data_IF_850636964886
#
_entry.id   IF_850636964886
#
_cell.length_a   1.000
_cell.length_b   1.000
_cell.length_c   1.000
_cell.angle_alpha   90.00
_cell.angle_beta   90.00
_cell.angle_gamma   90.00
#
_symmetry.space_group_name_H-M   'P 1'
#
loop_
_entity.id
_entity.type
_entity.pdbx_description
1 polymer ?
#
# COMPACT_ATOMS: atom_id res chain seq x y z
N UNK A 1 -98.89 43.08 -6.91
CA UNK A 1 -99.33 42.14 -6.40
C UNK A 1 -98.22 40.92 -6.68
N UNK A 2 -98.16 40.38 -5.86
CA UNK A 2 -97.85 38.46 -5.28
C UNK A 2 -96.18 38.54 -5.05
N UNK A 3 -96.30 38.01 -3.65
CA UNK A 3 -95.20 37.63 -2.90
C UNK A 3 -95.02 35.78 -3.20
N UNK A 4 -94.02 35.17 -2.84
CA UNK A 4 -93.61 34.07 -3.71
C UNK A 4 -94.18 33.09 -3.17
N UNK A 5 -93.75 32.10 -4.21
CA UNK A 5 -94.26 30.34 -3.88
C UNK A 5 -92.54 29.19 -3.46
N UNK A 6 -92.43 29.23 -1.77
CA UNK A 6 -91.22 27.85 -1.82
C UNK A 6 -91.72 26.99 -2.38
N UNK A 7 -90.32 25.66 -3.04
CA UNK A 7 -90.49 24.80 -3.25
C UNK A 7 -89.88 23.75 -2.54
N UNK A 8 -90.55 22.45 -2.07
CA UNK A 8 -90.35 21.70 -1.19
C UNK A 8 -89.29 21.09 -0.86
N UNK A 9 -88.35 20.37 0.02
CA UNK A 9 -87.10 19.29 -0.19
C UNK A 9 -87.25 18.06 -1.08
N UNK A 10 -86.72 17.53 -1.78
CA UNK A 10 -86.36 16.08 -2.57
C UNK A 10 -86.13 15.29 -1.63
N UNK A 11 -87.43 14.03 -1.44
CA UNK A 11 -87.54 13.17 -0.73
C UNK A 11 -86.50 12.22 -0.71
N UNK A 12 -85.93 11.34 0.40
CA UNK A 12 -85.16 10.21 0.26
C UNK A 12 -84.99 9.01 -0.52
N UNK A 13 -85.71 8.96 -1.79
CA UNK A 13 -86.32 7.93 -2.22
C UNK A 13 -85.82 7.75 -3.92
N UNK A 14 -85.23 8.45 -4.25
CA UNK A 14 -84.37 8.43 -5.74
C UNK A 14 -82.77 8.28 -4.87
N UNK A 15 -81.91 7.94 -3.98
CA UNK A 15 -80.96 6.85 -3.46
C UNK A 15 -80.82 5.64 -4.32
N UNK A 16 -80.18 5.24 -5.86
CA UNK A 16 -79.88 4.36 -6.13
C UNK A 16 -78.79 3.36 -5.12
N UNK A 17 -79.33 2.23 -4.38
CA UNK A 17 -78.97 1.40 -2.88
C UNK A 17 -77.48 1.44 -3.39
N UNK A 18 -76.86 1.65 -2.52
CA UNK A 18 -75.26 1.35 -2.46
C UNK A 18 -75.08 -0.66 -3.05
N UNK A 19 -74.55 -0.09 -4.02
CA UNK A 19 -73.53 -1.24 -4.68
C UNK A 19 -72.03 -0.91 -5.48
N UNK A 20 -72.07 0.54 -4.95
CA UNK A 20 -70.11 0.79 -4.95
C UNK A 20 -69.28 0.36 -4.72
N UNK A 21 -69.17 -0.48 -3.65
CA UNK A 21 -68.26 -0.96 -2.74
C UNK A 21 -67.38 -2.66 -2.81
N UNK A 22 -67.91 -2.81 -4.37
CA UNK A 22 -67.24 -3.52 -4.77
C UNK A 22 -66.32 -3.49 -6.15
N UNK A 23 -66.23 -2.30 -6.78
CA UNK A 23 -65.87 -1.98 -7.62
C UNK A 23 -63.97 -1.63 -7.49
N UNK A 24 -63.39 -1.75 -6.55
CA UNK A 24 -62.28 -1.48 -5.41
C UNK A 24 -61.70 -2.41 -5.52
N UNK A 25 -62.18 -4.30 -5.77
CA UNK A 25 -61.97 -5.66 -4.92
C UNK A 25 -60.80 -6.44 -6.25
N UNK A 26 -61.11 -5.67 -7.94
CA UNK A 26 -60.71 -6.48 -8.59
C UNK A 26 -59.65 -6.11 -9.10
N UNK A 27 -58.32 -5.18 -8.57
CA UNK A 27 -57.39 -4.88 -9.01
C UNK A 27 -56.04 -5.58 -8.33
N UNK A 28 -55.80 -6.76 -8.91
CA UNK A 28 -55.00 -7.32 -8.05
C UNK A 28 -53.25 -6.60 -7.56
N UNK A 29 -52.91 -5.49 -8.58
CA UNK A 29 -51.44 -4.44 -8.22
C UNK A 29 -52.01 -3.58 -6.47
N UNK A 30 -52.98 -3.26 -6.09
CA UNK A 30 -53.23 -2.52 -4.92
C UNK A 30 -53.21 -3.31 -4.09
N UNK A 31 -53.13 -4.69 -4.36
CA UNK A 31 -52.65 -5.54 -2.71
C UNK A 31 -51.37 -5.31 -2.44
N UNK A 32 -50.46 -4.53 -3.16
CA UNK A 32 -49.09 -4.62 -2.88
C UNK A 32 -48.84 -3.26 -2.64
N UNK A 33 -49.76 -2.33 -2.84
CA UNK A 33 -49.13 -0.78 -2.66
C UNK A 33 -49.85 0.03 -1.21
N UNK A 34 -49.31 -0.72 -0.27
CA UNK A 34 -49.97 -0.37 1.24
C UNK A 34 -49.76 1.17 1.80
N UNK A 35 -48.74 2.36 0.68
CA UNK A 35 -48.47 3.71 0.94
C UNK A 35 -49.16 4.36 0.66
N UNK A 36 -50.09 5.51 1.51
CA UNK A 36 -50.91 6.52 1.31
C UNK A 36 -50.26 7.99 0.16
N UNK A 37 -51.37 7.97 -0.47
CA UNK A 37 -50.58 9.01 -1.19
C UNK A 37 -50.26 10.47 -0.07
N UNK A 38 -48.94 10.97 -0.06
CA UNK A 38 -48.55 10.90 -1.49
C UNK A 38 -46.91 10.54 -1.72
N UNK A 39 -47.36 9.65 -0.56
CA UNK A 39 -46.03 8.28 -0.57
C UNK A 39 -45.84 7.21 -1.94
N UNK A 40 -46.74 7.04 -2.27
CA UNK A 40 -46.96 6.26 -3.25
C UNK A 40 -46.25 6.76 -4.49
N UNK A 41 -46.83 7.99 -4.86
CA UNK A 41 -46.01 8.57 -6.20
C UNK A 41 -45.06 8.84 -5.48
N UNK A 42 -44.23 9.37 -4.36
CA UNK A 42 -42.63 9.34 -4.41
C UNK A 42 -42.09 8.30 -4.39
N UNK A 43 -42.72 7.04 -4.11
CA UNK A 43 -41.97 5.59 -4.59
C UNK A 43 -42.20 4.83 -5.73
N UNK A 44 -43.47 5.52 -6.55
CA UNK A 44 -43.05 5.37 -8.17
C UNK A 44 -42.03 6.28 -8.68
N UNK A 45 -41.66 7.48 -8.42
CA UNK A 45 -40.56 8.57 -8.72
C UNK A 45 -39.26 7.88 -8.51
N UNK A 46 -38.79 7.47 -7.01
CA UNK A 46 -37.59 6.65 -6.53
C UNK A 46 -37.47 5.31 -7.64
N UNK A 47 -38.36 4.39 -7.71
CA UNK A 47 -38.45 2.89 -8.19
C UNK A 47 -37.77 3.05 -9.41
N UNK A 48 -38.57 4.51 -10.29
CA UNK A 48 -38.07 4.91 -11.56
C UNK A 48 -36.71 5.09 -11.94
N UNK A 49 -36.57 5.75 -11.14
CA UNK A 49 -34.66 6.15 -10.81
C UNK A 49 -34.20 5.11 -10.75
N UNK A 50 -34.18 4.58 -9.97
CA UNK A 50 -33.55 2.87 -9.59
C UNK A 50 -33.36 2.26 -10.74
N UNK A 51 -34.81 2.04 -11.32
CA UNK A 51 -34.84 1.00 -12.60
C UNK A 51 -33.98 1.81 -13.70
N UNK A 52 -34.28 2.76 -14.53
CA UNK A 52 -33.68 3.90 -14.76
C UNK A 52 -31.54 3.95 -14.95
N UNK A 53 -31.92 3.64 -13.61
CA UNK A 53 -29.79 3.49 -13.07
C UNK A 53 -29.27 2.23 -13.36
N UNK A 54 -30.20 1.31 -12.92
CA UNK A 54 -30.07 -0.45 -13.62
C UNK A 54 -29.85 -0.82 -14.61
N UNK A 55 -30.39 0.22 -16.01
CA UNK A 55 -30.35 -0.09 -16.90
C UNK A 55 -28.94 0.34 -17.53
N UNK A 56 -28.67 1.69 -16.88
CA UNK A 56 -28.01 2.34 -17.55
C UNK A 56 -26.40 1.31 -16.89
N UNK A 57 -26.30 1.29 -16.10
CA UNK A 57 -25.21 -0.06 -15.32
C UNK A 57 -25.33 -1.50 -15.90
N UNK A 58 -26.47 -2.21 -16.17
CA UNK A 58 -26.04 -3.29 -16.81
C UNK A 58 -25.96 -2.98 -18.79
N UNK A 59 -26.19 -1.71 -19.47
CA UNK A 59 -26.03 -1.21 -20.36
C UNK A 59 -24.10 -1.52 -20.63
N UNK A 60 -24.05 -0.71 -19.56
CA UNK A 60 -22.38 -0.15 -19.40
C UNK A 60 -21.21 -1.75 -18.99
N UNK A 61 -22.47 -2.30 -18.76
CA UNK A 61 -21.39 -3.84 -17.83
C UNK A 61 -21.39 -5.05 -19.20
N UNK A 62 -22.01 -4.82 -19.92
CA UNK A 62 -22.27 -5.75 -21.36
C UNK A 62 -21.38 -4.84 -22.20
N UNK A 63 -21.26 -3.35 -21.92
CA UNK A 63 -20.16 -3.10 -22.95
C UNK A 63 -18.66 -3.64 -22.25
N UNK A 64 -18.42 -3.18 -21.07
CA UNK A 64 -17.33 -3.81 -20.38
C UNK A 64 -16.94 -4.85 -20.63
N UNK A 65 -17.92 -6.19 -21.00
CA UNK A 65 -17.45 -7.38 -20.86
C UNK A 65 -17.00 -7.83 -22.32
N UNK A 66 -18.48 -7.28 -23.34
CA UNK A 66 -17.44 -7.12 -24.84
C UNK A 66 -15.84 -6.84 -24.85
N UNK A 67 -15.65 -5.60 -24.22
CA UNK A 67 -14.75 -5.27 -24.40
C UNK A 67 -13.80 -5.79 -23.89
N UNK A 68 -13.40 -6.81 -22.34
CA UNK A 68 -12.55 -7.65 -21.85
C UNK A 68 -12.51 -8.90 -23.12
N UNK A 69 -13.64 -9.39 -23.49
CA UNK A 69 -13.59 -10.53 -24.37
C UNK A 69 -12.61 -10.12 -25.87
N UNK A 70 -12.52 -8.87 -26.35
CA UNK A 70 -12.02 -8.48 -27.39
C UNK A 70 -10.00 -8.29 -26.92
N UNK A 71 -9.89 -7.95 -25.63
CA UNK A 71 -8.06 -7.96 -25.42
C UNK A 71 -7.93 -9.18 -25.24
N UNK A 72 -7.22 -10.30 -26.30
CA UNK A 72 -6.74 -11.23 -26.03
C UNK A 72 -5.28 -11.28 -25.73
N UNK A 73 -4.47 -11.68 -24.45
CA UNK A 73 -3.01 -11.57 -23.86
C UNK A 73 -2.58 -11.32 -25.14
N UNK A 74 -1.20 -10.13 -24.93
CA UNK A 74 0.04 -10.13 -25.82
C UNK A 74 0.34 -11.54 -25.70
N UNK A 75 1.11 -12.22 -26.57
CA UNK A 75 1.93 -13.33 -26.40
C UNK A 75 3.13 -12.75 -26.69
N UNK A 76 4.14 -12.21 -25.61
CA UNK A 76 5.46 -12.12 -25.54
C UNK A 76 6.30 -13.11 -26.23
N UNK A 77 6.90 -13.17 -27.18
CA UNK A 77 7.59 -14.38 -27.52
C UNK A 77 9.42 -13.50 -26.96
N UNK A 78 10.35 -14.77 -26.88
CA UNK A 78 11.76 -14.11 -26.39
C UNK A 78 12.76 -13.36 -28.45
N UNK A 79 13.32 -12.73 -28.09
CA UNK A 79 13.24 -11.86 -29.43
C UNK A 79 14.61 -12.16 -29.42
N UNK A 80 15.59 -12.11 -27.96
CA UNK A 80 17.05 -12.16 -27.99
C UNK A 80 17.66 -12.67 -26.76
N UNK A 81 18.59 -13.08 -26.79
CA UNK A 81 19.34 -13.96 -25.91
C UNK A 81 21.07 -12.99 -25.60
N UNK A 82 21.55 -12.66 -24.31
CA UNK A 82 22.39 -12.21 -24.23
C UNK A 82 23.08 -12.85 -22.60
N UNK A 83 24.84 -13.43 -22.60
CA UNK A 83 24.91 -13.66 -21.62
C UNK A 83 25.49 -12.49 -20.41
N UNK A 84 25.61 -12.94 -19.45
CA UNK A 84 25.78 -11.68 -19.04
C UNK A 84 27.30 -12.64 -17.87
N UNK A 85 28.27 -11.90 -17.54
CA UNK A 85 29.09 -12.13 -16.92
C UNK A 85 29.06 -12.64 -15.37
N UNK A 86 29.12 -13.51 -14.94
CA UNK A 86 28.85 -14.68 -13.91
C UNK A 86 27.39 -14.89 -13.57
N UNK A 87 27.11 -14.93 -12.68
CA UNK A 87 25.69 -15.60 -12.17
C UNK A 87 25.32 -14.63 -11.81
N UNK A 88 23.79 -14.42 -12.46
CA UNK A 88 22.98 -13.16 -12.23
C UNK A 88 21.61 -13.79 -11.16
N UNK A 89 21.40 -12.88 -10.41
CA UNK A 89 20.63 -13.56 -8.93
C UNK A 89 19.03 -12.23 -9.32
N UNK A 90 19.06 -11.92 -9.58
CA UNK A 90 17.95 -10.50 -9.63
C UNK A 90 18.11 -9.19 -10.83
N UNK A 91 17.18 -9.03 -11.75
CA UNK A 91 16.90 -8.28 -12.70
C UNK A 91 16.16 -7.15 -12.50
N UNK A 92 16.69 -6.01 -12.82
CA UNK A 92 15.32 -4.84 -12.77
C UNK A 92 15.55 -4.18 -14.03
N UNK A 93 14.07 -4.16 -15.04
CA UNK A 93 14.13 -2.93 -16.10
C UNK A 93 13.95 -1.94 -15.80
N UNK A 94 14.46 -0.84 -16.87
CA UNK A 94 14.12 0.66 -16.14
C UNK A 94 14.44 1.71 -17.71
N UNK A 95 13.50 1.98 -18.36
CA UNK A 95 13.47 2.70 -19.64
C UNK A 95 14.08 1.66 -20.69
N UNK A 96 15.73 2.39 -21.34
CA UNK A 96 15.97 1.59 -21.75
C UNK A 96 17.63 1.18 -21.72
N UNK A 97 17.51 0.43 -20.41
CA UNK A 97 18.64 -0.17 -19.50
C UNK A 97 18.36 -1.39 -18.72
N UNK A 98 18.80 -2.38 -18.35
CA UNK A 98 18.45 -4.02 -17.63
C UNK A 98 19.76 -3.66 -16.67
N UNK A 99 19.46 -3.22 -15.58
CA UNK A 99 20.24 -3.31 -14.57
C UNK A 99 20.18 -5.13 -13.49
N UNK A 100 21.34 -5.92 -13.63
CA UNK A 100 21.53 -7.04 -13.30
C UNK A 100 22.25 -7.39 -11.72
N UNK A 101 21.72 -7.85 -10.97
CA UNK A 101 22.66 -8.38 -9.81
C UNK A 101 23.37 -9.34 -9.94
N UNK A 102 24.22 -9.52 -9.69
CA UNK A 102 25.59 -10.09 -10.01
C UNK A 102 25.97 -10.41 -8.22
N UNK A 103 26.56 -11.95 -8.40
CA UNK A 103 27.36 -12.31 -7.31
C UNK A 103 28.70 -11.60 -6.85
N UNK A 104 29.15 -10.52 -7.85
CA UNK A 104 30.03 -9.81 -7.20
C UNK A 104 30.11 -8.63 -7.43
N UNK A 105 28.66 -8.05 -7.51
CA UNK A 105 28.03 -6.83 -8.00
C UNK A 105 27.01 -5.98 -8.63
N UNK A 106 26.98 -5.29 -9.47
CA UNK A 106 25.66 -4.88 -10.06
C UNK A 106 26.46 -4.56 -12.08
N UNK A 107 25.30 -4.64 -13.08
CA UNK A 107 25.63 -4.64 -14.13
C UNK A 107 24.58 -3.97 -15.22
N UNK A 108 25.24 -3.16 -15.59
CA UNK A 108 23.39 -2.25 -16.58
C UNK A 108 24.03 -2.55 -18.06
N UNK A 109 22.54 -3.33 -18.97
CA UNK A 109 23.19 -3.67 -20.26
C UNK A 109 21.96 -2.25 -20.64
N UNK A 110 22.22 -2.17 -22.28
CA UNK A 110 21.29 -1.69 -22.69
C UNK A 110 20.09 -2.36 -23.68
N UNK A 111 19.43 -2.07 -23.68
CA UNK A 111 18.23 -2.49 -24.57
C UNK A 111 18.00 -1.08 -25.88
N UNK A 112 18.66 -2.23 -27.39
CA UNK A 112 17.94 -3.45 -27.61
C UNK A 112 19.27 -4.08 -27.65
N UNK A 113 20.72 -3.80 -27.86
CA UNK A 113 21.99 -4.45 -28.07
C UNK A 113 22.10 -5.48 -27.13
N UNK A 114 21.57 -5.53 -25.70
CA UNK A 114 22.00 -5.85 -24.79
C UNK A 114 23.45 -6.10 -24.51
N UNK A 115 24.21 -4.93 -25.04
CA UNK A 115 25.59 -4.77 -24.58
C UNK A 115 25.77 -4.32 -23.21
N UNK A 116 26.50 -4.45 -22.29
CA UNK A 116 27.05 -4.56 -21.14
C UNK A 116 27.79 -2.66 -21.33
N UNK A 117 27.18 -2.21 -20.51
CA UNK A 117 27.44 -0.65 -20.64
C UNK A 117 28.46 -0.44 -19.57
N UNK A 118 27.79 -0.76 -18.19
CA UNK A 118 28.28 -0.41 -16.91
C UNK A 118 28.43 -1.36 -16.04
N UNK A 119 29.86 -1.55 -15.06
CA UNK A 119 29.27 -2.95 -14.11
C UNK A 119 30.67 -2.10 -13.24
N UNK A 120 29.30 -1.96 -11.79
CA UNK A 120 30.25 -1.68 -10.54
C UNK A 120 30.34 -3.49 -9.51
N UNK A 121 31.77 -3.22 -9.26
CA UNK A 121 32.09 -4.25 -8.52
C UNK A 121 32.73 -4.02 -7.40
N UNK A 122 32.44 -2.44 -7.04
CA UNK A 122 34.00 -2.27 -6.12
C UNK A 122 34.21 -2.74 -4.82
N UNK A 123 33.05 -3.55 -3.87
CA UNK A 123 32.40 -4.15 -3.17
C UNK A 123 32.77 -5.92 -2.98
N UNK A 124 32.37 -6.32 -4.37
CA UNK A 124 32.56 -7.59 -4.48
C UNK A 124 31.52 -8.31 -3.54
N UNK A 125 30.40 -7.53 -3.21
CA UNK A 125 29.30 -8.64 -2.45
C UNK A 125 27.86 -8.71 -3.68
N UNK A 126 27.46 -9.94 -3.17
CA UNK A 126 26.97 -10.30 -3.72
C UNK A 126 25.05 -9.53 -3.87
N UNK A 127 24.33 -8.99 -4.85
CA UNK A 127 23.11 -8.55 -5.21
C UNK A 127 22.01 -9.33 -4.93
N UNK A 128 21.52 -9.20 -4.43
CA UNK A 128 19.81 -10.38 -4.26
C UNK A 128 18.52 -9.93 -4.23
N UNK A 129 18.37 -8.26 -4.54
CA UNK A 129 17.29 -7.62 -5.07
C UNK A 129 17.76 -6.22 -5.61
N UNK A 130 17.26 -6.02 -6.85
CA UNK A 130 17.02 -4.22 -7.02
C UNK A 130 15.69 -3.99 -7.74
N UNK A 131 15.81 -2.84 -7.20
CA UNK A 131 14.69 -2.17 -7.81
C UNK A 131 14.78 -1.08 -8.03
N UNK A 132 14.71 -0.37 -9.87
CA UNK A 132 15.19 0.71 -10.57
C UNK A 132 13.97 1.29 -11.15
N UNK A 133 14.10 2.60 -11.48
CA UNK A 133 13.06 3.79 -11.60
C UNK A 133 13.71 4.89 -12.71
N UNK A 134 12.95 4.98 -13.33
CA UNK A 134 13.44 5.84 -14.46
C UNK A 134 12.59 7.35 -14.06
N UNK A 135 14.01 8.25 -14.18
CA UNK A 135 13.72 9.75 -13.78
C UNK A 135 13.35 10.63 -15.04
N UNK A 136 13.72 9.73 -16.21
CA UNK A 136 13.75 10.59 -17.49
C UNK A 136 15.32 11.49 -17.98
N UNK A 137 15.13 11.27 -19.35
CA UNK A 137 16.98 12.27 -19.41
C UNK A 137 18.19 10.67 -19.53
N UNK A 138 17.77 9.91 -19.68
CA UNK A 138 19.28 8.45 -19.07
C UNK A 138 19.12 8.31 -17.79
N UNK A 139 18.29 9.09 -16.89
CA UNK A 139 18.91 8.97 -15.31
C UNK A 139 17.99 8.28 -14.87
N UNK A 140 18.70 7.19 -13.92
CA UNK A 140 17.86 6.17 -13.50
C UNK A 140 18.18 6.43 -11.33
N UNK A 141 17.10 6.04 -10.66
CA UNK A 141 17.25 5.65 -9.60
C UNK A 141 17.43 4.16 -9.43
N UNK A 142 18.17 3.49 -8.65
CA UNK A 142 18.36 2.57 -8.01
C UNK A 142 18.77 2.41 -6.95
N UNK A 143 17.42 1.38 -5.42
CA UNK A 143 18.13 0.68 -4.77
C UNK A 143 18.45 -0.94 -5.16
N UNK A 144 19.38 -1.04 -4.30
CA UNK A 144 20.17 -2.22 -4.72
C UNK A 144 20.01 -3.14 -2.76
N UNK A 145 19.75 -4.46 -3.09
CA UNK A 145 20.07 -5.53 -1.52
C UNK A 145 21.06 -6.09 -2.03
N UNK A 146 21.64 -6.32 -0.72
CA UNK A 146 22.92 -6.95 -0.87
C UNK A 146 22.94 -8.67 -0.35
N UNK A 147 23.12 -9.34 -0.24
CA UNK A 147 23.37 -10.69 0.43
C UNK A 147 23.42 -10.69 2.16
N UNK A 148 23.85 -9.56 2.77
CA UNK A 148 23.84 -8.88 4.39
C UNK A 148 22.53 -8.16 4.38
N UNK A 149 21.50 -8.22 3.56
CA UNK A 149 20.31 -7.25 3.83
C UNK A 149 20.92 -5.55 3.90
N UNK A 150 21.56 -5.21 3.10
CA UNK A 150 21.88 -3.81 3.33
C UNK A 150 21.14 -3.17 1.83
N UNK A 151 20.64 -2.51 2.24
CA UNK A 151 20.39 -1.44 1.00
C UNK A 151 20.95 -0.39 0.27
N UNK A 152 21.50 -0.44 -0.75
CA UNK A 152 22.45 0.33 -1.41
C UNK A 152 21.32 1.11 -2.43
N UNK A 153 21.50 2.70 -1.97
CA UNK A 153 21.07 3.46 -3.22
C UNK A 153 21.93 3.95 -4.16
N UNK A 154 21.77 3.90 -5.20
CA UNK A 154 22.36 4.43 -6.55
C UNK A 154 21.81 5.28 -7.60
N UNK A 155 22.60 6.06 -7.81
CA UNK A 155 22.07 7.01 -9.30
C UNK A 155 23.06 6.65 -10.35
N UNK A 156 22.28 6.23 -11.34
CA UNK A 156 22.51 5.90 -12.61
C UNK A 156 22.27 6.92 -14.01
N UNK A 157 23.55 7.49 -14.46
CA UNK A 157 23.68 8.09 -15.19
C UNK A 157 24.93 8.58 -15.93
N UNK A 158 25.18 8.86 -17.55
CA UNK A 158 25.65 8.88 -18.57
C UNK A 158 26.49 7.65 -18.43
N UNK A 159 25.79 6.31 -17.99
CA UNK A 159 26.11 5.08 -18.53
C UNK A 159 27.39 4.92 -17.27
N UNK A 160 27.26 4.95 -16.26
CA UNK A 160 27.65 5.19 -14.77
C UNK A 160 26.88 4.87 -13.44
N UNK A 161 27.32 4.09 -12.46
CA UNK A 161 26.83 3.85 -11.09
C UNK A 161 27.50 5.05 -10.24
N UNK A 162 26.03 5.69 -9.85
CA UNK A 162 26.90 6.85 -8.84
C UNK A 162 25.96 6.45 -7.23
N UNK A 163 27.10 5.61 -6.21
CA UNK A 163 26.72 5.51 -4.73
C UNK A 163 26.15 6.62 -3.99
N UNK A 164 25.28 6.75 -3.72
CA UNK A 164 24.44 7.81 -3.04
C UNK A 164 24.90 7.61 -1.49
N UNK A 165 24.38 6.57 -0.44
CA UNK A 165 24.14 6.26 0.57
C UNK A 165 23.52 4.48 0.87
N UNK A 166 24.51 4.17 1.81
CA UNK A 166 24.01 3.13 2.02
C UNK A 166 22.60 3.20 3.31
N UNK A 167 22.17 3.07 3.50
CA UNK A 167 20.39 3.34 4.27
C UNK A 167 20.54 2.96 5.47
N UNK A 168 20.55 2.00 5.70
CA UNK A 168 20.78 0.83 7.05
C UNK A 168 22.19 0.58 7.26
N UNK A 169 23.06 1.22 7.19
CA UNK A 169 24.35 1.07 7.52
C UNK A 169 24.64 1.32 9.27
N UNK A 170 25.48 0.51 10.01
CA UNK A 170 25.28 0.71 11.41
C UNK A 170 26.87 0.50 11.91
N UNK A 171 27.57 1.12 12.63
CA UNK A 171 28.81 0.76 13.13
C UNK A 171 29.30 -0.68 13.81
N UNK A 172 27.80 -1.05 14.46
CA UNK A 172 27.80 -1.99 15.79
C UNK A 172 26.87 -3.25 14.75
N UNK A 173 27.74 -4.07 14.50
CA UNK A 173 27.57 -5.52 14.00
C UNK A 173 25.92 -5.78 14.89
N UNK A 174 26.20 -5.84 16.40
CA UNK A 174 25.11 -6.49 16.88
C UNK A 174 23.18 -5.90 16.83
N UNK A 175 23.80 -4.44 16.19
CA UNK A 175 22.29 -3.59 15.87
C UNK A 175 22.13 -3.74 14.24
N UNK A 176 23.04 -4.29 13.54
CA UNK A 176 22.57 -4.74 11.78
C UNK A 176 20.77 -4.90 11.82
N UNK A 177 20.21 -4.75 11.28
CA UNK A 177 18.46 -4.78 10.44
C UNK A 177 19.55 -5.65 9.11
N UNK A 178 18.21 -6.45 9.07
CA UNK A 178 17.61 -7.11 7.35
C UNK A 178 16.99 -6.57 6.41
N UNK A 179 17.16 -5.85 5.31
CA UNK A 179 16.32 -5.35 4.28
C UNK A 179 15.07 -6.75 4.08
N UNK A 180 14.11 -6.36 4.54
CA UNK A 180 12.91 -7.32 4.24
C UNK A 180 11.99 -7.15 2.66
N UNK A 181 11.79 -5.56 2.87
CA UNK A 181 10.97 -5.23 1.54
C UNK A 181 11.75 -4.05 1.19
N UNK A 182 11.76 -3.43 0.07
CA UNK A 182 12.17 -2.06 -0.94
C UNK A 182 11.04 -2.17 -1.74
N UNK A 183 10.21 -0.53 -1.47
CA UNK A 183 9.54 -0.21 -2.54
C UNK A 183 9.90 1.45 -3.37
N UNK A 184 10.30 1.20 -4.38
CA UNK A 184 10.66 2.44 -5.16
C UNK A 184 9.24 2.37 -5.55
N UNK A 185 8.35 4.17 -5.61
CA UNK A 185 6.96 4.30 -6.07
C UNK A 185 7.39 5.06 -7.51
N UNK A 186 6.31 5.40 -8.33
CA UNK A 186 6.35 6.17 -9.22
C UNK A 186 6.90 7.61 -8.82
N UNK A 187 7.27 8.27 -10.14
CA UNK A 187 7.24 9.81 -9.61
C UNK A 187 9.50 9.54 -9.44
N UNK A 188 9.54 8.78 -7.83
CA UNK A 188 10.75 8.87 -7.46
C UNK A 188 11.29 9.98 -6.66
N UNK A 189 10.45 10.43 -6.24
CA UNK A 189 10.17 11.59 -5.08
C UNK A 189 10.58 11.24 -3.10
N UNK A 190 10.04 9.46 -3.32
CA UNK A 190 10.41 8.35 -2.01
C UNK A 190 10.72 7.32 -2.04
N UNK A 191 11.20 6.77 -0.92
CA UNK A 191 11.69 5.34 -1.09
C UNK A 191 10.97 4.64 0.06
N UNK A 192 10.70 3.71 0.02
CA UNK A 192 10.27 2.23 1.39
C UNK A 192 10.87 1.94 1.65
N UNK A 193 11.51 1.64 3.19
CA UNK A 193 12.07 -0.06 3.49
C UNK A 193 11.84 -0.67 4.82
N UNK A 194 11.85 -1.74 4.73
CA UNK A 194 11.15 -2.74 5.86
C UNK A 194 12.39 -3.44 6.26
N UNK A 195 12.45 -3.02 7.26
CA UNK A 195 13.90 -3.56 8.16
C UNK A 195 13.33 -4.53 8.97
N UNK A 196 14.42 -5.32 9.31
CA UNK A 196 13.73 -6.27 10.60
C UNK A 196 15.43 -6.38 11.21
N UNK A 197 15.25 -6.17 12.64
CA UNK A 197 16.34 -6.43 13.72
C UNK A 197 16.17 -7.31 14.06
N UNK A 198 16.71 -8.24 15.11
CA UNK A 198 16.79 -9.61 15.75
C UNK A 198 15.50 -9.86 16.52
N UNK A 199 14.71 -8.63 16.97
CA UNK A 199 13.16 -8.46 18.15
C UNK A 199 12.08 -7.31 17.36
N UNK A 200 12.94 -7.11 16.23
CA UNK A 200 11.62 -6.02 15.84
C UNK A 200 12.07 -5.44 14.56
N UNK A 201 10.75 -4.96 13.35
CA UNK A 201 10.47 -5.07 12.65
C UNK A 201 10.12 -3.49 12.34
N UNK A 202 10.34 -2.47 11.49
CA UNK A 202 9.93 -1.63 11.24
C UNK A 202 10.01 -0.89 9.60
N UNK A 203 9.02 -0.15 9.43
CA UNK A 203 9.13 0.68 8.00
C UNK A 203 10.08 2.07 8.18
N UNK A 204 10.75 2.29 7.03
CA UNK A 204 11.24 3.94 7.19
C UNK A 204 11.12 4.22 5.88
N UNK A 205 10.16 5.49 5.96
CA UNK A 205 9.86 6.27 4.33
C UNK A 205 11.19 7.27 4.66
N UNK A 206 12.15 7.56 3.36
CA UNK A 206 13.21 8.57 2.76
C UNK A 206 12.23 9.43 1.78
N UNK A 207 12.07 10.69 1.78
CA UNK A 207 12.24 11.26 0.40
C UNK A 207 13.30 11.58 0.05
N UNK A 208 13.38 11.46 -1.26
CA UNK A 208 14.50 11.27 -2.18
C UNK A 208 14.66 12.83 -2.83
N UNK A 209 15.64 13.35 -3.15
CA UNK A 209 15.81 15.13 -3.58
C UNK A 209 16.51 15.13 -4.70
N UNK A 210 15.32 14.09 -5.56
CA UNK A 210 15.22 14.11 -7.09
C UNK A 210 15.73 15.09 -7.69
N UNK A 211 15.10 16.75 -7.31
CA UNK A 211 15.26 17.50 -8.22
C UNK A 211 16.46 18.52 -7.90
N UNK A 212 17.14 17.82 -6.86
CA UNK A 212 18.86 18.37 -6.50
C UNK A 212 19.49 17.87 -7.15
N UNK A 213 19.60 16.10 -7.49
CA UNK A 213 19.94 15.26 -8.01
C UNK A 213 20.29 15.68 -9.76
N UNK A 214 18.78 15.88 -9.95
CA UNK A 214 18.88 16.45 -11.62
C UNK A 214 19.64 17.38 -11.56
N UNK A 215 19.85 18.52 -10.94
CA UNK A 215 20.70 19.92 -10.90
C UNK A 215 22.55 19.76 -10.66
N UNK A 216 22.31 18.85 -9.78
CA UNK A 216 23.92 18.12 -9.62
C UNK A 216 24.62 17.38 -10.31
N UNK A 217 23.71 16.17 -11.19
CA UNK A 217 24.17 15.32 -12.30
C UNK A 217 24.48 16.17 -13.58
N UNK A 218 23.76 17.78 -14.05
CA UNK A 218 24.15 18.45 -14.95
C UNK A 218 25.24 19.32 -14.24
N UNK A 219 25.25 19.67 -13.45
CA UNK A 219 26.47 21.21 -13.05
C UNK A 219 27.84 20.12 -12.96
N UNK A 220 27.92 18.51 -12.49
CA UNK A 220 28.92 18.14 -12.67
C UNK A 220 29.84 17.35 -14.18
N UNK A 221 30.06 18.09 -15.16
CA UNK A 221 30.21 17.10 -16.24
C UNK A 221 31.83 16.75 -16.38
N UNK A 222 32.62 17.03 -15.63
CA UNK A 222 34.19 16.43 -15.43
C UNK A 222 34.63 15.58 -15.09
N UNK A 223 33.26 14.73 -13.89
CA UNK A 223 34.14 13.73 -13.55
C UNK A 223 33.99 12.22 -14.31
N UNK A 224 33.01 12.07 -15.04
CA UNK A 224 32.79 11.18 -15.96
C UNK A 224 34.20 10.96 -16.69
N UNK A 225 34.82 11.30 -17.33
CA UNK A 225 35.77 11.05 -17.69
C UNK A 225 37.01 10.29 -17.32
N UNK A 226 37.01 10.30 -15.86
CA UNK A 226 38.01 9.84 -15.04
C UNK A 226 37.49 8.65 -14.26
N UNK A 227 36.05 8.12 -14.50
CA UNK A 227 35.91 6.59 -13.69
C UNK A 227 35.04 5.90 -15.10
N UNK A 228 35.92 6.00 -16.18
CA UNK A 228 35.44 5.01 -17.26
C UNK A 228 35.46 3.73 -16.66
N UNK A 229 34.47 2.39 -16.75
CA UNK A 229 34.95 1.16 -16.19
C UNK A 229 35.99 0.87 -16.12
N UNK A 230 36.80 0.16 -15.36
CA UNK A 230 37.82 -0.57 -14.94
C UNK A 230 37.87 -1.70 -16.62
N UNK A 231 38.44 -1.38 -17.21
CA UNK A 231 39.16 -2.34 -18.38
C UNK A 231 40.67 -2.61 -17.93
N UNK A 232 40.33 -3.77 -17.29
CA UNK A 232 41.99 -4.49 -17.17
C UNK A 232 41.45 -6.03 -17.06
N UNK A 233 41.88 -6.19 -18.60
CA UNK A 233 42.21 -7.86 -18.54
C UNK A 233 43.94 -7.49 -18.61
N UNK A 234 44.51 -7.74 -18.14
CA UNK A 234 46.06 -8.16 -17.96
C UNK A 234 46.45 -8.89 -17.27
N UNK A 235 47.24 -10.20 -17.81
CA UNK A 235 47.34 -11.51 -17.65
C UNK A 235 48.55 -11.48 -16.29
N UNK A 236 48.70 -12.52 -16.05
CA UNK A 236 49.34 -13.50 -14.83
C UNK A 236 51.10 -13.18 -15.16
N UNK A 237 50.92 -12.84 -14.21
CA UNK A 237 52.26 -13.43 -13.29
C UNK A 237 53.02 -12.99 -12.04
N UNK A 238 53.34 -13.72 -11.04
CA UNK A 238 53.64 -14.20 -10.01
C UNK A 238 54.67 -13.24 -8.84
N UNK A 239 54.19 -13.62 -7.95
CA UNK A 239 54.82 -14.00 -6.79
C UNK A 239 55.19 -12.54 -5.43
N UNK A 240 54.91 -12.48 -4.61
CA UNK A 240 55.43 -12.44 -2.96
C UNK A 240 55.31 -10.38 -3.07
N UNK A 241 55.00 -10.20 -1.94
CA UNK A 241 55.40 -10.08 -0.80
C UNK A 241 54.08 -9.73 0.46
N UNK A 242 54.37 -10.11 1.57
CA UNK A 242 53.63 -9.94 2.93
C UNK A 242 53.99 -8.69 3.58
N UNK A 243 53.22 -7.83 4.04
CA UNK A 243 53.77 -7.13 5.30
C UNK A 243 52.31 -6.14 5.83
N UNK A 244 52.07 -6.77 6.86
CA UNK A 244 51.34 -6.26 7.98
C UNK A 244 50.42 -5.01 7.72
N UNK A 245 49.46 -4.50 8.20
CA UNK A 245 48.27 -3.37 8.48
C UNK A 245 47.25 -3.46 9.45
N UNK A 246 47.79 -3.12 10.57
CA UNK A 246 47.12 -2.76 11.75
C UNK A 246 46.31 -1.34 11.34
N UNK A 247 45.14 -0.62 11.34
CA UNK A 247 44.69 0.09 11.30
C UNK A 247 43.51 1.12 10.48
N UNK A 248 42.36 0.83 11.00
CA UNK A 248 41.08 1.40 10.44
C UNK A 248 40.83 2.81 9.08
N UNK A 249 40.48 3.01 8.66
CA UNK A 249 39.12 2.14 7.76
C UNK A 249 39.32 3.15 6.30
N UNK A 250 39.38 2.50 5.50
CA UNK A 250 38.99 2.86 3.72
C UNK A 250 38.92 4.51 3.45
N UNK A 251 40.03 4.48 3.25
CA UNK A 251 40.12 6.21 2.18
C UNK A 251 39.52 5.59 0.67
N UNK A 252 38.29 5.23 0.50
CA UNK A 252 38.57 5.02 -0.90
C UNK A 252 38.21 6.64 -1.83
N UNK A 253 39.13 6.45 -2.50
CA UNK A 253 39.56 7.58 -3.59
C UNK A 253 38.39 8.94 -3.97
N UNK A 254 39.13 9.79 -3.71
CA UNK A 254 38.89 11.39 -3.85
C UNK A 254 38.49 11.50 -5.59
N UNK A 255 37.26 11.37 -5.71
CA UNK A 255 36.52 12.79 -6.58
C UNK A 255 34.67 12.23 -6.38
N UNK A 256 34.68 12.57 -5.16
CA UNK A 256 32.83 12.72 -4.68
C UNK A 256 32.18 13.37 -5.45
N UNK A 257 31.43 13.61 -6.68
CA UNK A 257 30.50 14.25 -6.56
C UNK A 257 29.60 13.94 -5.62
N UNK A 258 29.15 14.19 -4.34
CA UNK A 258 28.47 14.20 -3.45
C UNK A 258 27.03 14.76 -3.45
N UNK A 259 26.35 13.75 -4.54
CA UNK A 259 24.48 14.18 -4.66
C UNK A 259 24.40 14.56 -3.06
N UNK A 260 23.24 15.21 -3.07
CA UNK A 260 22.47 15.23 -1.33
C UNK A 260 21.87 14.25 -1.18
N UNK A 261 21.71 13.90 0.04
CA UNK A 261 21.54 12.65 1.06
C UNK A 261 20.04 12.74 0.93
N UNK A 262 19.26 11.57 0.82
CA UNK A 262 17.69 11.24 1.12
C UNK A 262 17.80 11.48 2.64
N UNK A 263 16.36 11.99 2.87
CA UNK A 263 16.15 12.60 4.45
C UNK A 263 14.58 11.80 5.02
N UNK A 264 15.35 11.04 6.18
CA UNK A 264 14.10 9.90 6.86
C UNK A 264 13.21 10.97 6.94
N UNK A 265 11.74 11.03 6.78
CA UNK A 265 10.21 11.15 6.80
C UNK A 265 9.77 10.56 7.87
N UNK A 266 9.80 9.33 8.15
CA UNK A 266 8.76 8.69 8.67
C UNK A 266 9.28 7.15 9.07
N UNK A 267 8.95 6.83 10.44
CA UNK A 267 9.69 5.64 11.33
C UNK A 267 8.38 5.04 11.66
N UNK A 268 7.88 3.99 10.85
CA UNK A 268 6.62 3.37 11.33
C UNK A 268 7.08 1.92 12.41
N UNK A 269 6.35 1.82 13.00
CA UNK A 269 6.66 0.34 13.72
C UNK A 269 5.23 -0.55 14.65
N UNK A 270 5.16 -1.92 14.24
CA UNK A 270 4.57 -2.61 14.75
C UNK A 270 3.24 -1.90 16.19
N UNK A 271 2.30 -2.26 15.47
CA UNK A 271 0.88 -1.53 16.98
C UNK A 271 1.15 -2.61 17.87
N UNK A 272 1.26 -1.57 19.11
CA UNK A 272 1.12 -2.00 19.87
C UNK A 272 0.34 -3.51 20.58
N UNK A 273 1.00 -3.92 20.92
CA UNK A 273 -0.67 -4.95 21.58
C UNK A 273 -1.16 -4.24 22.55
N UNK A 274 -2.73 -4.66 22.60
CA UNK A 274 -3.71 -3.72 22.96
C UNK A 274 -3.30 -4.51 24.84
N UNK A 275 -3.51 -3.48 25.47
CA UNK A 275 -3.15 -4.24 27.27
C UNK A 275 -4.12 -3.08 27.79
N UNK A 276 -4.53 -3.61 29.13
CA UNK A 276 -4.94 -2.73 29.77
C UNK A 276 -5.21 -2.06 29.82
N UNK A 277 -6.15 -0.69 30.21
CA UNK A 277 -6.42 0.55 30.23
C UNK A 277 -5.79 1.29 31.65
N UNK A 278 -4.68 2.16 31.40
CA UNK A 278 -4.24 2.79 32.68
C UNK A 278 -5.56 4.23 32.95
N UNK A 279 -6.79 4.21 32.20
CA UNK A 279 -7.92 5.24 32.36
C UNK A 279 -8.68 4.84 33.83
N UNK A 280 -8.48 6.08 34.90
CA UNK A 280 -9.21 5.88 35.87
C UNK A 280 -11.04 6.00 35.44
N UNK A 281 -11.38 6.95 35.03
CA UNK A 281 -12.53 7.26 34.54
C UNK A 281 -12.94 7.58 32.96
N UNK A 282 -14.07 6.84 32.43
CA UNK A 282 -14.68 7.34 31.11
C UNK A 282 -14.29 8.85 30.10
N UNK A 283 -14.02 9.62 31.14
CA UNK A 283 -14.09 10.86 31.07
C UNK A 283 -12.60 11.09 30.58
N UNK A 284 -11.94 10.79 31.87
CA UNK A 284 -10.23 10.81 31.05
C UNK A 284 -9.58 9.95 29.49
N UNK A 285 -10.53 8.25 29.63
CA UNK A 285 -10.20 8.49 28.44
C UNK A 285 -10.87 9.23 27.17
N UNK A 286 -12.18 9.81 27.26
CA UNK A 286 -12.73 10.94 26.47
C UNK A 286 -11.80 11.60 26.01
N UNK A 287 -11.15 12.34 26.97
CA UNK A 287 -9.92 13.54 26.71
C UNK A 287 -8.91 13.44 25.79
N UNK A 288 -8.98 12.01 25.91
CA UNK A 288 -7.07 11.66 24.72
C UNK A 288 -7.98 11.21 23.92
N UNK A 289 -9.17 10.99 23.43
CA UNK A 289 -9.40 10.77 22.10
C UNK A 289 -9.42 11.75 20.97
N UNK A 290 -8.92 12.12 20.05
CA UNK A 290 -8.86 13.31 19.09
C UNK A 290 -10.29 13.90 18.88
N UNK A 291 -10.03 14.88 18.17
CA UNK A 291 -11.28 15.60 17.27
C UNK A 291 -12.67 14.41 17.18
N UNK A 292 -12.71 12.94 17.12
CA UNK A 292 -13.71 12.04 17.09
C UNK A 292 -14.08 12.13 16.03
N UNK A 293 -13.26 12.29 14.90
CA UNK A 293 -13.38 12.23 13.47
C UNK A 293 -12.81 10.98 12.43
N UNK A 294 -12.30 10.35 13.59
CA UNK A 294 -11.71 8.89 13.05
C UNK A 294 -11.47 8.16 13.81
N UNK A 295 -11.78 6.65 13.92
CA UNK A 295 -11.14 5.52 14.22
C UNK A 295 -9.77 5.26 14.65
N UNK A 296 -9.59 5.18 15.98
CA UNK A 296 -8.52 4.81 16.61
C UNK A 296 -7.94 3.35 16.68
N UNK A 297 -6.78 3.11 17.07
CA UNK A 297 -6.01 1.71 16.75
C UNK A 297 -6.58 1.03 18.36
N UNK A 298 -7.69 2.01 18.80
CA UNK A 298 -8.20 0.46 20.00
C UNK A 298 -8.05 1.31 21.64
N UNK A 299 -6.70 1.64 21.55
CA UNK A 299 -6.19 1.97 22.80
C UNK A 299 -6.63 2.35 24.05
N UNK A 300 -7.83 3.34 23.05
CA UNK A 300 -8.75 4.26 24.60
C UNK A 300 -9.51 3.43 25.05
N UNK A 301 -9.52 2.20 25.75
CA UNK A 301 -10.24 1.22 26.24
C UNK A 301 -10.43 1.73 27.68
N UNK A 302 -11.55 0.88 28.49
CA UNK A 302 -11.19 0.68 30.05
C UNK A 302 -11.45 -0.36 30.42
N UNK A 303 -11.05 -1.69 29.59
CA UNK A 303 -10.76 -2.83 29.95
C UNK A 303 -9.45 -3.17 30.81
N UNK A 304 -9.52 -3.34 32.53
CA UNK A 304 -8.40 -3.47 32.89
C UNK A 304 -7.55 -4.56 32.50
N UNK A 305 -5.83 -5.12 32.78
CA UNK A 305 -5.31 -6.13 32.68
C UNK A 305 -6.10 -7.39 33.54
N UNK A 306 -6.24 -6.97 34.87
CA UNK A 306 -6.80 -7.42 35.11
C UNK A 306 -8.26 -8.67 34.67
N UNK A 307 -8.86 -7.85 33.78
CA UNK A 307 -10.36 -8.48 33.07
C UNK A 307 -9.57 -9.10 32.15
N UNK A 308 -8.62 -8.42 31.54
CA UNK A 308 -8.12 -9.54 29.99
C UNK A 308 -7.47 -10.74 31.02
N UNK A 309 -6.79 -10.96 31.82
CA UNK A 309 -6.12 -11.83 32.64
C UNK A 309 -7.10 -13.06 32.84
N UNK A 310 -8.22 -12.38 33.55
CA UNK A 310 -9.63 -13.57 33.89
C UNK A 310 -10.15 -13.71 32.37
N UNK A 311 -10.29 -13.19 31.47
CA UNK A 311 -11.03 -13.48 30.45
C UNK A 311 -9.96 -14.93 29.66
N UNK A 312 -9.01 -14.58 29.39
CA UNK A 312 -7.72 -15.59 29.08
C UNK A 312 -7.44 -16.61 29.96
N UNK A 313 -7.76 -16.59 31.34
CA UNK A 313 -8.25 -17.92 32.59
C UNK A 313 -9.19 -18.89 31.53
N UNK A 314 -10.49 -17.80 31.90
CA UNK A 314 -11.30 -18.74 31.36
C UNK A 314 -11.77 -19.08 30.30
N UNK A 315 -10.83 -18.41 28.77
CA UNK A 315 -10.82 -19.30 27.63
C UNK A 315 -9.72 -20.45 27.74
N UNK A 316 -8.63 -20.41 28.70
CA UNK A 316 -8.13 -21.32 28.80
C UNK A 316 -8.51 -22.41 29.50
N UNK A 317 -9.40 -22.09 30.27
CA UNK A 317 -9.84 -23.13 30.70
C UNK A 317 -10.77 -23.61 29.83
N UNK A 318 -11.79 -23.46 29.47
CA UNK A 318 -12.84 -23.75 28.80
C UNK A 318 -12.43 -24.94 27.47
N UNK A 319 -10.98 -24.11 26.80
CA UNK A 319 -11.21 -24.69 25.48
C UNK A 319 -9.24 -25.57 25.41
N UNK A 320 -9.08 -25.94 27.21
CA UNK A 320 -8.07 -26.78 27.35
C UNK A 320 -7.57 -27.73 26.89
N UNK A 321 -8.69 -28.93 25.97
CA UNK A 321 -8.65 -30.21 25.39
C UNK A 321 -8.25 -29.88 23.63
N UNK A 322 -8.21 -28.17 23.49
CA UNK A 322 -7.77 -28.25 21.97
C UNK A 322 -6.81 -27.44 21.85
N UNK A 323 -6.03 -26.44 23.01
CA UNK A 323 -4.91 -26.03 23.22
C UNK A 323 -3.71 -27.38 23.46
N UNK A 324 -3.48 -28.02 23.93
CA UNK A 324 -2.95 -28.67 24.32
C UNK A 324 -2.79 -29.88 23.17
N UNK A 325 -3.36 -30.00 21.92
CA UNK A 325 -3.28 -31.20 21.17
C UNK A 325 -2.82 -29.89 20.24
N UNK A 326 -2.99 -28.22 19.94
CA UNK A 326 -1.84 -27.42 19.29
C UNK A 326 -0.11 -27.04 20.02
N UNK A 327 -0.32 -26.64 21.13
CA UNK A 327 0.74 -26.62 21.37
C UNK A 327 2.07 -27.85 21.32
N UNK A 328 1.48 -28.71 21.12
CA UNK A 328 2.87 -29.54 20.37
C UNK A 328 3.44 -29.18 19.06
N UNK A 329 2.74 -28.66 18.40
CA UNK A 329 3.29 -27.93 17.12
C UNK A 329 3.83 -26.50 16.99
N UNK A 330 4.05 -25.91 17.46
CA UNK A 330 4.19 -24.50 18.27
C UNK A 330 5.62 -24.40 19.12
N UNK A 331 7.01 -24.72 18.37
CA UNK A 331 8.08 -24.21 18.90
C UNK A 331 8.14 -22.39 18.99
N UNK A 332 8.17 -21.74 20.65
CA UNK A 332 7.75 -20.39 20.62
C UNK A 332 9.20 -19.78 19.80
N UNK A 333 9.18 -19.57 18.33
CA UNK A 333 9.57 -18.34 17.59
C UNK A 333 9.12 -17.38 17.51
N UNK A 334 8.24 -15.91 17.99
CA UNK A 334 7.49 -15.25 17.91
C UNK A 334 8.28 -14.99 16.92
N UNK A 335 8.18 -15.23 15.45
CA UNK A 335 8.50 -14.34 13.93
C UNK A 335 7.61 -12.69 14.51
N UNK A 336 9.00 -12.04 14.05
CA UNK A 336 8.63 -11.09 14.15
C UNK A 336 7.48 -10.34 13.21
N UNK A 337 6.29 -9.68 13.70
CA UNK A 337 5.53 -9.33 12.80
C UNK A 337 6.51 -8.60 11.04
N UNK A 338 5.88 -9.00 9.63
CA UNK A 338 6.35 -8.37 8.89
C UNK A 338 5.18 -7.01 8.45
N UNK A 339 5.67 -5.92 7.56
CA UNK A 339 4.60 -5.23 7.33
C UNK A 339 4.45 -5.54 5.86
N UNK A 340 3.11 -4.95 5.51
CA UNK A 340 3.04 -5.07 3.32
C UNK A 340 2.91 -3.63 3.40
N UNK A 341 3.38 -2.99 2.84
CA UNK A 341 2.71 -1.44 2.76
C UNK A 341 2.98 -1.16 1.17
N UNK A 342 1.97 0.07 0.98
CA UNK A 342 2.08 0.37 -0.14
C UNK A 342 1.95 2.20 -0.08
N UNK A 343 2.29 2.48 -1.36
CA UNK A 343 2.40 4.16 -1.32
C UNK A 343 1.23 4.33 -2.10
N UNK A 344 0.37 5.27 -1.67
CA UNK A 344 -0.96 5.91 -2.24
C UNK A 344 -0.86 6.95 -3.39
N UNK A 345 -1.11 6.97 -4.25
CA UNK A 345 -1.49 8.83 -4.75
C UNK A 345 -2.61 9.40 -4.02
N UNK A 346 -2.26 10.48 -4.59
CA UNK A 346 -3.71 11.54 -3.91
C UNK A 346 -4.89 11.01 -4.16
N UNK A 347 -5.88 10.65 -2.93
CA UNK A 347 -7.62 10.48 -3.36
C UNK A 347 -8.31 11.47 -2.24
N UNK A 348 -9.49 10.19 -2.30
CA UNK A 348 -10.41 11.22 -1.63
C UNK A 348 -10.17 10.98 -0.03
N UNK A 349 -9.61 9.56 0.15
CA UNK A 349 -9.49 8.44 0.93
C UNK A 349 -8.22 9.37 2.41
N UNK A 350 -7.44 10.27 1.09
CA UNK A 350 -5.97 10.66 2.17
C UNK A 350 -6.69 12.24 1.51
N UNK A 351 -7.11 12.91 2.31
CA UNK A 351 -7.98 14.46 2.66
C UNK A 351 -6.49 15.46 3.03
N UNK A 352 -5.59 15.50 2.33
CA UNK A 352 -5.17 16.51 2.55
C UNK A 352 -5.10 18.68 2.53
N UNK A 353 -5.11 18.75 3.78
CA UNK A 353 -5.96 19.79 3.86
C UNK A 353 -6.12 21.03 2.69
N UNK A 354 -6.45 22.09 2.98
CA UNK A 354 -7.17 23.08 1.61
C UNK A 354 -5.85 23.88 1.31
N UNK A 355 -4.83 23.56 2.08
CA UNK A 355 -3.97 24.78 1.74
C UNK A 355 -2.58 24.12 0.70
N UNK A 356 -2.98 22.77 0.84
CA UNK A 356 -1.82 21.67 0.12
C UNK A 356 -1.76 21.75 -1.25
N UNK A 357 -1.31 22.27 -2.15
CA UNK A 357 -0.92 21.86 -3.58
C UNK A 357 -0.61 20.38 -3.59
N UNK A 358 -1.23 19.63 -4.62
CA UNK A 358 -1.36 18.10 -4.30
C UNK A 358 -0.69 17.86 -5.88
N UNK A 359 0.89 17.07 -6.16
CA UNK A 359 0.98 17.00 -7.39
C UNK A 359 0.29 15.83 -7.78
N UNK A 360 -0.18 15.34 -9.04
CA UNK A 360 -1.26 14.25 -9.28
C UNK A 360 -0.29 12.61 -9.12
N UNK A 361 0.80 12.79 -9.44
CA UNK A 361 1.89 11.80 -9.80
C UNK A 361 2.61 11.40 -8.55
N UNK A 362 2.34 12.00 -7.42
CA UNK A 362 3.58 11.93 -6.38
C UNK A 362 2.65 11.41 -5.16
N UNK A 363 3.41 10.61 -4.67
CA UNK A 363 2.73 9.90 -3.36
C UNK A 363 1.81 10.71 -2.07
N UNK A 364 0.83 10.68 -1.61
CA UNK A 364 0.14 11.80 -0.79
C UNK A 364 0.30 11.24 0.78
N UNK A 365 0.18 9.64 0.71
CA UNK A 365 0.42 8.85 1.81
C UNK A 365 1.27 7.26 1.44
N UNK A 366 0.97 6.49 2.17
CA UNK A 366 1.20 5.00 2.41
C UNK A 366 0.41 4.51 3.31
N UNK A 367 -0.29 3.25 2.90
CA UNK A 367 -1.12 2.15 3.09
C UNK A 367 0.27 0.81 4.09
N UNK A 368 -0.11 1.00 5.20
CA UNK A 368 0.61 -0.23 5.83
C UNK A 368 -0.16 -1.06 6.87
N UNK A 369 -0.14 -2.81 6.78
CA UNK A 369 -0.57 -3.49 7.93
C UNK A 369 0.46 -4.25 8.06
N UNK A 370 0.34 -4.97 9.54
CA UNK A 370 1.12 -5.97 9.97
C UNK A 370 0.52 -7.66 10.09
N UNK A 371 1.17 -8.12 10.23
CA UNK A 371 0.94 -9.54 9.99
C UNK A 371 -0.16 -9.42 11.38
N UNK A 372 -1.03 -10.55 11.16
CA UNK A 372 -2.14 -10.59 12.15
C UNK A 372 -2.63 -9.42 12.61
N UNK A 373 -2.86 -8.44 12.09
CA UNK A 373 -3.26 -6.90 12.39
C UNK A 373 -5.10 -7.05 11.48
N UNK A 374 -5.44 -6.58 12.05
CA UNK A 374 -7.44 -6.31 11.79
C UNK A 374 -6.91 -5.00 11.19
N UNK A 375 -5.88 -3.94 11.41
CA UNK A 375 -6.20 -2.66 11.01
C UNK A 375 -5.28 -2.90 9.72
N UNK A 376 -5.17 -1.89 8.84
CA UNK A 376 -4.72 -0.72 7.77
C UNK A 376 -4.82 0.72 8.00
N UNK A 377 -3.31 1.06 8.73
CA UNK A 377 -3.21 2.04 8.93
C UNK A 377 -2.60 2.57 7.66
N UNK A 378 -3.33 3.90 7.20
CA UNK A 378 -2.79 5.29 6.63
C UNK A 378 -1.97 6.35 6.95
N UNK A 379 -0.74 6.11 6.62
CA UNK A 379 -0.23 7.93 7.01
C UNK A 379 0.19 8.87 5.60
N UNK A 380 0.04 10.12 6.04
CA UNK A 380 0.38 11.50 4.89
C UNK A 380 1.65 11.48 5.30
N UNK A 381 2.12 11.39 3.82
CA UNK A 381 4.03 12.09 3.98
C UNK A 381 4.14 13.54 4.20
N UNK A 382 3.18 14.28 3.19
CA UNK A 382 3.11 15.92 3.64
C UNK A 382 2.81 16.40 4.69
N UNK A 383 3.27 15.41 6.22
CA UNK A 383 2.82 15.55 7.08
C UNK A 383 3.33 17.60 7.52
N UNK A 384 2.74 18.74 8.11
CA UNK A 384 3.42 19.32 9.20
C UNK A 384 4.49 19.40 10.12
N UNK A 385 5.67 19.96 10.00
CA UNK A 385 6.86 19.33 10.36
C UNK A 385 6.42 20.22 12.33
N UNK A 386 5.29 19.23 13.12
CA UNK A 386 4.92 19.81 14.56
C UNK A 386 4.73 18.59 15.31
N UNK A 387 5.35 17.81 14.68
CA UNK A 387 5.44 16.50 16.12
C UNK A 387 7.05 16.23 16.69
N UNK A 388 7.09 15.88 17.59
CA UNK A 388 8.22 15.80 18.20
C UNK A 388 8.65 14.47 17.41
N UNK A 389 9.80 14.40 17.16
CA UNK A 389 11.03 13.14 16.71
C UNK A 389 10.93 11.92 17.37
N UNK A 390 10.78 11.90 18.12
CA UNK A 390 10.67 10.90 19.52
C UNK A 390 9.20 10.20 19.69
N UNK A 391 7.62 10.28 18.98
CA UNK A 391 6.89 9.58 19.32
C UNK A 391 6.66 8.71 17.93
N UNK A 392 5.97 7.17 18.40
CA UNK A 392 5.96 6.64 17.08
C UNK A 392 4.44 7.36 16.61
N UNK A 393 4.65 7.45 15.09
CA UNK A 393 3.78 8.30 14.64
C UNK A 393 1.98 7.63 14.63
N UNK A 394 1.39 8.44 14.78
CA UNK A 394 -0.20 8.32 14.88
C UNK A 394 -0.44 8.07 13.37
N UNK A 395 -0.92 7.12 12.69
CA UNK A 395 -1.80 6.85 11.82
C UNK A 395 -2.88 7.72 11.79
N UNK A 396 -2.83 8.91 10.43
CA UNK A 396 -3.80 9.83 10.15
C UNK A 396 -5.44 9.21 10.21
N UNK A 397 -5.18 8.06 9.18
CA UNK A 397 -6.68 6.91 9.18
C UNK A 397 -6.36 5.76 9.25
N UNK A 398 -6.89 4.73 10.38
CA UNK A 398 -6.98 3.22 10.48
C UNK A 398 -9.04 2.52 10.15
N UNK A 399 -8.30 1.79 9.26
CA UNK A 399 -9.38 0.72 8.59
C UNK A 399 -9.58 -0.57 9.73
N UNK A 400 -10.22 -0.31 10.25
CA UNK A 400 -10.30 -1.79 10.57
C UNK A 400 -11.02 -2.86 9.67
N UNK A 401 -10.76 -4.15 9.63
CA UNK A 401 -11.21 -5.47 9.16
C UNK A 401 -11.85 -6.12 10.06
N UNK A 402 -12.79 -6.84 9.56
CA UNK A 402 -13.27 -8.28 10.43
C UNK A 402 -12.24 -9.26 10.96
N UNK A 403 -11.75 -9.94 10.06
CA UNK A 403 -10.38 -10.29 10.44
C UNK A 403 -9.31 -9.67 10.59
N UNK A 404 -7.96 -10.83 10.41
CA UNK A 404 -7.02 -9.84 10.24
C UNK A 404 -6.56 -10.31 8.47
N UNK A 405 -5.87 -9.19 8.11
CA UNK A 405 -5.16 -8.62 6.65
C UNK A 405 -4.30 -9.77 6.37
N UNK A 406 -4.53 -10.84 5.39
CA UNK A 406 -3.86 -11.66 5.01
C UNK A 406 -2.99 -11.08 4.10
N UNK A 407 -3.22 -10.32 2.85
CA UNK A 407 -2.74 -9.77 2.02
C UNK A 407 -3.22 -8.24 1.41
N UNK A 408 -2.55 -7.76 1.13
CA UNK A 408 -2.82 -6.21 0.26
C UNK A 408 -2.12 -6.12 -0.95
N UNK A 409 -3.31 -5.11 -2.03
CA UNK A 409 -2.55 -4.84 -3.11
C UNK A 409 -3.00 -3.64 -3.96
N UNK A 410 -2.50 -2.86 -4.63
CA UNK A 410 -2.68 -1.40 -5.13
C UNK A 410 -2.63 -1.50 -6.89
N UNK A 411 -3.70 -1.62 -7.63
CA UNK A 411 -3.63 -1.56 -8.78
C UNK A 411 -2.64 -0.35 -9.37
N UNK A 412 -2.08 -0.69 -10.74
CA UNK A 412 -1.48 0.49 -11.23
C UNK A 412 -1.02 1.52 -11.88
N UNK A 413 -2.68 2.09 -11.83
CA UNK A 413 -3.18 3.31 -12.08
C UNK A 413 -3.61 4.02 -10.72
N UNK A 414 -2.81 3.20 -9.62
CA UNK A 414 -3.17 3.51 -7.95
C UNK A 414 -4.63 3.98 -7.78
N UNK A 415 -5.55 3.80 -8.35
CA UNK A 415 -6.90 4.01 -8.23
C UNK A 415 -7.63 2.94 -6.95
N UNK A 416 -7.31 1.67 -7.17
CA UNK A 416 -8.19 0.61 -6.34
C UNK A 416 -7.23 -0.08 -5.21
N UNK A 417 -7.71 -0.15 -4.19
CA UNK A 417 -6.74 -0.86 -3.21
C UNK A 417 -7.84 -2.21 -3.06
N UNK A 418 -7.00 -3.47 -2.91
CA UNK A 418 -7.47 -4.72 -2.28
C UNK A 418 -7.08 -4.76 -1.41
N UNK A 419 -8.07 -5.41 -0.49
CA UNK A 419 -7.54 -6.61 0.83
C UNK A 419 -8.04 -7.62 0.74
N UNK A 420 -7.41 -8.51 1.41
CA UNK A 420 -7.92 -9.71 1.33
C UNK A 420 -7.99 -10.05 3.38
N UNK A 421 -8.56 -10.78 3.86
CA UNK A 421 -8.36 -10.99 5.20
C UNK A 421 -8.62 -12.61 4.86
N UNK A 422 -8.13 -12.79 6.52
CA UNK A 422 -8.23 -14.58 6.64
C UNK A 422 -9.18 -15.53 6.65
N UNK A 423 -10.42 -14.60 6.70
CA UNK A 423 -11.81 -15.13 6.32
C UNK A 423 -11.97 -15.42 5.15
N UNK A 424 -11.27 -14.93 3.88
CA UNK A 424 -11.24 -15.68 2.83
C UNK A 424 -12.32 -14.12 2.33
N UNK A 425 -12.45 -13.39 3.02
CA UNK A 425 -13.35 -11.65 2.50
C UNK A 425 -12.11 -11.08 1.64
N UNK A 426 -12.86 -10.85 0.67
CA UNK A 426 -11.98 -9.84 -0.33
C UNK A 426 -12.92 -8.65 -0.82
N UNK A 427 -12.22 -7.21 -0.29
CA UNK A 427 -12.45 -6.52 -0.24
C UNK A 427 -11.68 -4.87 -1.77
N UNK A 428 -12.66 -4.52 -2.30
CA UNK A 428 -11.71 -3.62 -3.28
C UNK A 428 -12.72 -2.55 -3.19
N UNK A 429 -11.48 -1.18 -3.16
CA UNK A 429 -12.03 0.28 -2.64
C UNK A 429 -11.84 0.96 -4.38
N UNK A 430 -12.55 1.65 -4.27
CA UNK A 430 -12.14 2.91 -5.32
C UNK A 430 -11.69 4.23 -4.48
N UNK A 431 -10.27 4.56 -4.45
CA UNK A 431 -9.67 5.63 -3.66
C UNK A 431 -9.92 6.82 -3.82
N UNK A 432 -10.09 7.05 -5.42
CA UNK A 432 -10.67 8.45 -5.63
C UNK A 432 -11.68 8.67 -5.11
N UNK A 433 -13.30 7.71 -5.48
CA UNK A 433 -14.37 8.13 -5.30
C UNK A 433 -14.97 7.88 -3.49
N UNK A 434 -13.83 7.15 -2.93
CA UNK A 434 -13.49 7.08 -1.37
C UNK A 434 -15.09 5.68 -0.77
N UNK A 435 -15.46 4.86 -1.62
CA UNK A 435 -16.08 4.24 -1.14
C UNK A 435 -15.35 2.34 -2.04
N UNK A 436 -16.58 1.44 -1.20
CA UNK A 436 -15.91 0.15 -1.82
C UNK A 436 -17.19 -0.42 -2.54
N UNK A 437 -16.25 -0.91 -3.72
CA UNK A 437 -16.43 -1.34 -5.27
C UNK A 437 -17.33 -2.87 -4.97
N UNK A 438 -16.66 -3.39 -4.05
CA UNK A 438 -17.09 -4.84 -4.11
C UNK A 438 -16.34 -5.77 -2.47
N UNK A 439 -17.15 -6.00 -1.94
CA UNK A 439 -16.91 -7.28 -1.24
C UNK A 439 -17.30 -8.89 -1.37
N UNK A 440 -16.65 -9.87 -1.47
CA UNK A 440 -16.67 -10.94 -2.15
C UNK A 440 -16.23 -11.79 -0.94
N UNK A 441 -16.97 -12.32 -0.41
CA UNK A 441 -16.14 -14.10 0.38
C UNK A 441 -16.55 -15.19 -0.33
N UNK A 442 -14.85 -15.78 -0.73
CA UNK A 442 -14.69 -17.02 -1.52
C UNK A 442 -15.21 -17.96 -0.18
N UNK A 443 -16.38 -18.60 -0.64
CA UNK A 443 -16.71 -19.58 -0.39
C UNK A 443 -16.09 -21.35 -0.03
N UNK A 444 -15.28 -21.41 0.61
CA UNK A 444 -14.66 -22.93 1.26
C UNK A 444 -13.66 -22.40 2.34
N UNK A 445 -12.71 -23.56 2.56
CA UNK A 445 -11.64 -23.02 3.48
C UNK A 445 -10.59 -23.15 2.72
N UNK A 446 -10.24 -21.41 1.74
CA UNK A 446 -9.40 -21.06 1.36
C UNK A 446 -8.80 -20.20 1.66
N UNK A 447 -7.10 -20.01 2.06
CA UNK A 447 -6.38 -18.86 1.91
C UNK A 447 -5.74 -18.32 0.90
N UNK A 448 -5.98 -16.64 0.88
CA UNK A 448 -5.64 -16.09 0.05
C UNK A 448 -4.11 -15.95 0.31
N UNK A 449 -3.31 -15.78 -0.93
CA UNK A 449 -1.83 -15.73 -0.30
C UNK A 449 -1.28 -14.30 -1.21
N UNK A 450 -2.12 -14.03 -2.46
CA UNK A 450 -1.63 -12.54 -3.00
C UNK A 450 -2.56 -12.56 -3.65
N UNK A 451 -3.50 -11.18 -4.44
CA UNK A 451 -4.18 -10.01 -5.12
C UNK A 451 -3.16 -9.71 -6.30
N UNK A 452 -3.64 -9.45 -7.77
CA UNK A 452 -2.92 -9.36 -8.44
C UNK A 452 -4.20 -8.09 -9.31
N UNK A 453 -4.01 -6.78 -9.78
CA UNK A 453 -4.29 -6.20 -10.48
C UNK A 453 -3.90 -6.32 -12.35
N UNK A 454 -4.35 -7.21 -12.57
CA UNK A 454 -4.15 -7.41 -14.14
C UNK A 454 -4.11 -6.51 -14.84
#
# INVERSE_FOLDING_TARGET
RKHPLEIPPPSEKDWLKDDEEDFFLQDPDRKRDALPQPFRMINKLVMLVFENAMEIIERREMLREAQKLKVQPTKCFPTAEFQVAGRANCLAASGKYIFVGLSVGLAAFKMPDCKEVCAWDAVKTEICAIHALDLGNERHVLLAVDEMGLVWLFCFYKESFLLVIILNEVEDISKRSTCVEVVLPPGGDYAGVLLQGNTKAWLEIYRLPKDSWLKEMEKSPGAAAGLACSERRAQHSSQADIFMLQGSPVSANKADTKLSLPVLLLKVKPPKPITGSSFKSPLDALKKMDDGSMLGLGYNHLIKDSQWEQQEAIFRSTYREYLEAEGERESKEEIPRCATFHFLLPSWILQVGPEMKVQPDVPSGISVHWDGSHNLCLYLLNRPLKEKVDSDPKPDVVWPCAAPIACSAVSSCSRYLALACEDATITIWDKHLGYPLSVTAILGEHLIRSIHFL
#
